data_IF_103271400875
#
_entry.id   IF_103271400875
#
_cell.length_a   1.000
_cell.length_b   1.000
_cell.length_c   1.000
_cell.angle_alpha   90.00
_cell.angle_beta   90.00
_cell.angle_gamma   90.00
#
_symmetry.space_group_name_H-M   'P 1'
#
loop_
_entity.id
_entity.type
_entity.pdbx_description
1 polymer ?
2 non-polymer ?
3 water ?
#
# COMPACT_ATOMS: atom_id res chain seq x y z
N UNK A 1 -3.49 22.08 10.93
CA UNK A 1 -2.44 21.65 9.98
C UNK A 1 -3.11 21.43 8.62
N UNK A 2 -2.36 21.61 7.52
CA UNK A 2 -2.90 21.48 6.14
C UNK A 2 -2.31 20.30 5.34
N UNK A 3 -3.17 19.36 4.93
CA UNK A 3 -2.69 18.21 4.19
C UNK A 3 -3.32 18.19 2.80
N UNK A 4 -2.91 17.25 1.98
CA UNK A 4 -3.40 17.11 0.64
C UNK A 4 -3.03 15.74 0.02
N UNK A 5 -3.52 15.59 -1.21
CA UNK A 5 -3.11 14.59 -2.15
C UNK A 5 -2.85 15.26 -3.52
N UNK A 6 -1.69 14.96 -4.10
CA UNK A 6 -1.38 15.40 -5.45
C UNK A 6 -1.50 14.21 -6.46
N UNK A 7 -1.86 14.54 -7.72
CA UNK A 7 -2.06 13.47 -8.68
C UNK A 7 -2.73 14.11 -9.87
N UNK A 8 -2.81 13.31 -10.93
CA UNK A 8 -3.51 13.69 -12.15
C UNK A 8 -4.03 12.37 -12.82
N UNK A 9 -5.38 12.12 -12.76
CA UNK A 9 -6.45 12.92 -12.09
C UNK A 9 -6.38 12.86 -10.58
N UNK A 10 -7.15 13.71 -9.92
CA UNK A 10 -7.25 13.65 -8.48
C UNK A 10 -8.69 13.57 -7.95
N UNK A 11 -9.68 14.01 -8.74
CA UNK A 11 -11.11 14.12 -8.31
C UNK A 11 -11.78 12.86 -7.80
N UNK A 12 -11.35 11.66 -8.19
CA UNK A 12 -11.94 10.42 -7.61
C UNK A 12 -11.22 9.82 -6.41
N UNK A 13 -10.16 10.52 -5.96
CA UNK A 13 -9.45 10.16 -4.75
C UNK A 13 -10.41 10.12 -3.56
N UNK A 14 -10.34 9.03 -2.76
CA UNK A 14 -11.13 9.04 -1.53
C UNK A 14 -10.29 9.42 -0.27
N UNK A 15 -9.03 9.84 -0.47
CA UNK A 15 -8.15 10.37 0.60
C UNK A 15 -8.79 11.53 1.40
N UNK A 16 -9.28 12.63 0.75
CA UNK A 16 -9.88 13.77 1.55
C UNK A 16 -11.10 13.40 2.29
N UNK A 17 -11.95 12.57 1.66
CA UNK A 17 -13.11 12.15 2.34
C UNK A 17 -12.72 11.44 3.65
N UNK A 18 -11.62 10.69 3.60
CA UNK A 18 -11.23 9.70 4.59
C UNK A 18 -10.40 10.32 5.71
N UNK A 19 -9.44 11.12 5.32
CA UNK A 19 -8.70 11.86 6.27
C UNK A 19 -9.51 12.80 7.01
N UNK A 20 -10.56 13.33 6.39
CA UNK A 20 -11.46 14.21 7.12
C UNK A 20 -12.26 13.52 8.20
N UNK A 21 -12.73 12.33 7.90
CA UNK A 21 -13.49 11.52 8.81
C UNK A 21 -12.59 11.31 10.05
N UNK A 22 -11.32 10.97 9.83
CA UNK A 22 -10.29 10.87 10.84
C UNK A 22 -10.16 12.16 11.65
N UNK A 23 -10.07 13.32 11.00
CA UNK A 23 -9.95 14.61 11.71
C UNK A 23 -11.13 14.88 12.58
N UNK A 24 -12.34 14.46 12.18
CA UNK A 24 -13.59 14.73 12.91
C UNK A 24 -13.72 13.82 14.11
N UNK A 25 -13.28 12.58 13.96
CA UNK A 25 -13.16 11.66 15.11
C UNK A 25 -12.11 12.09 16.15
N UNK A 26 -10.99 12.66 15.70
CA UNK A 26 -9.90 13.05 16.63
C UNK A 26 -10.08 14.44 17.24
N UNK A 27 -11.14 15.12 16.76
CA UNK A 27 -11.45 16.52 17.00
C UNK A 27 -10.32 17.52 16.62
N UNK A 28 -9.91 17.44 15.33
CA UNK A 28 -8.79 18.16 14.79
C UNK A 28 -9.16 19.21 13.73
N UNK A 29 -8.49 20.32 13.80
CA UNK A 29 -8.78 21.42 12.90
C UNK A 29 -7.81 21.38 11.74
N UNK A 30 -7.94 20.29 10.96
CA UNK A 30 -7.12 20.08 9.79
C UNK A 30 -7.97 20.10 8.54
N UNK A 31 -7.34 20.52 7.44
CA UNK A 31 -7.94 20.35 6.14
C UNK A 31 -7.11 19.27 5.44
N UNK A 32 -7.70 18.61 4.43
CA UNK A 32 -7.00 17.64 3.60
C UNK A 32 -7.73 17.79 2.32
N UNK A 33 -7.07 18.35 1.33
CA UNK A 33 -7.67 18.72 0.08
C UNK A 33 -7.03 18.01 -1.10
N UNK A 34 -7.80 17.74 -2.14
CA UNK A 34 -7.30 17.15 -3.39
C UNK A 34 -6.70 18.27 -4.25
N UNK A 35 -5.45 18.08 -4.71
CA UNK A 35 -4.77 19.06 -5.60
C UNK A 35 -4.46 18.40 -6.94
N UNK A 36 -5.01 18.98 -8.00
CA UNK A 36 -4.83 18.46 -9.35
C UNK A 36 -3.58 19.08 -9.90
N UNK A 37 -2.60 18.24 -10.18
CA UNK A 37 -1.36 18.71 -10.70
C UNK A 37 -1.00 18.00 -12.01
N UNK A 38 -1.39 18.58 -13.20
CA UNK A 38 -0.97 17.97 -14.46
C UNK A 38 0.56 17.82 -14.56
N UNK A 39 1.02 16.84 -15.32
CA UNK A 39 2.44 16.68 -15.60
C UNK A 39 3.08 18.02 -16.03
N UNK A 40 2.45 18.69 -16.97
CA UNK A 40 2.94 19.96 -17.54
C UNK A 40 3.12 21.08 -16.46
N UNK A 41 2.46 20.98 -15.29
CA UNK A 41 2.71 21.94 -14.21
C UNK A 41 3.47 21.43 -12.96
N UNK A 42 4.00 20.22 -13.08
CA UNK A 42 4.66 19.56 -11.99
C UNK A 42 5.99 20.21 -11.58
N UNK A 43 6.64 20.92 -12.54
CA UNK A 43 7.91 21.55 -12.30
C UNK A 43 7.73 22.67 -11.30
N UNK A 44 6.53 23.20 -11.23
CA UNK A 44 6.14 24.22 -10.24
C UNK A 44 5.54 23.60 -8.97
N UNK A 45 5.85 22.34 -8.67
CA UNK A 45 5.31 21.71 -7.43
C UNK A 45 5.72 22.37 -6.05
N UNK A 46 6.98 22.79 -5.86
CA UNK A 46 7.37 23.41 -4.60
C UNK A 46 6.49 24.62 -4.31
N UNK A 47 6.23 25.40 -5.36
CA UNK A 47 5.36 26.55 -5.33
C UNK A 47 3.89 26.21 -5.20
N UNK A 48 3.36 25.21 -5.90
CA UNK A 48 1.94 24.83 -5.67
C UNK A 48 1.71 24.44 -4.20
N UNK A 49 2.65 23.68 -3.63
CA UNK A 49 2.50 23.26 -2.23
C UNK A 49 2.71 24.44 -1.25
N UNK A 50 3.81 25.16 -1.38
CA UNK A 50 4.13 26.12 -0.33
C UNK A 50 3.26 27.34 -0.26
N UNK A 51 2.57 27.69 -1.36
CA UNK A 51 1.64 28.80 -1.39
C UNK A 51 0.35 28.44 -0.60
N UNK A 52 0.16 27.14 -0.37
CA UNK A 52 -1.04 26.65 0.31
C UNK A 52 -0.70 26.28 1.75
N UNK A 53 0.56 26.49 2.12
CA UNK A 53 1.04 26.25 3.47
C UNK A 53 0.86 24.84 3.91
N UNK A 54 1.21 23.89 3.03
CA UNK A 54 0.96 22.45 3.27
C UNK A 54 2.01 21.86 4.20
N UNK A 55 1.51 21.16 5.22
CA UNK A 55 2.32 20.37 6.18
C UNK A 55 2.81 18.95 5.73
N UNK A 56 1.93 18.20 5.04
CA UNK A 56 2.27 16.92 4.45
C UNK A 56 1.28 16.57 3.32
N UNK A 57 1.71 15.80 2.31
CA UNK A 57 0.79 15.34 1.27
C UNK A 57 1.07 13.94 0.79
N UNK A 58 -0.02 13.27 0.50
CA UNK A 58 0.07 12.03 -0.35
C UNK A 58 0.27 12.32 -1.86
N UNK A 59 0.87 11.32 -2.50
CA UNK A 59 1.29 11.39 -3.92
C UNK A 59 0.72 10.14 -4.62
N UNK A 60 -0.01 10.33 -5.72
CA UNK A 60 -0.62 9.18 -6.38
C UNK A 60 -0.33 9.27 -7.86
N UNK A 61 -1.02 8.49 -8.69
CA UNK A 61 -0.77 8.50 -10.12
C UNK A 61 -0.83 9.94 -10.75
N UNK A 62 0.12 10.29 -11.64
CA UNK A 62 1.31 9.57 -12.14
C UNK A 62 2.62 10.15 -11.63
N UNK A 63 2.66 10.61 -10.35
CA UNK A 63 3.83 11.33 -9.78
C UNK A 63 4.60 10.66 -8.60
N UNK A 64 4.36 9.37 -8.33
CA UNK A 64 4.97 8.63 -7.19
C UNK A 64 6.47 8.46 -7.35
N UNK A 65 6.93 8.29 -8.60
CA UNK A 65 8.35 8.47 -8.91
C UNK A 65 8.65 9.89 -9.31
N UNK A 66 7.68 10.55 -10.00
CA UNK A 66 7.93 11.87 -10.52
C UNK A 66 8.33 12.90 -9.39
N UNK A 67 7.86 12.66 -8.18
CA UNK A 67 8.09 13.54 -7.04
C UNK A 67 9.58 13.43 -6.53
N UNK A 68 10.19 12.29 -6.72
CA UNK A 68 11.42 11.91 -5.97
C UNK A 68 12.56 12.93 -6.07
N UNK A 69 12.88 13.39 -7.30
CA UNK A 69 13.89 14.42 -7.41
C UNK A 69 13.65 15.74 -6.66
N UNK A 70 12.45 16.00 -6.21
CA UNK A 70 12.15 17.26 -5.56
C UNK A 70 12.28 17.16 -4.07
N UNK A 71 12.59 15.97 -3.61
CA UNK A 71 12.70 15.74 -2.20
C UNK A 71 14.11 16.08 -1.82
N UNK A 72 14.20 16.68 -0.63
CA UNK A 72 15.46 16.88 0.14
C UNK A 72 15.98 15.60 0.76
N UNK A 73 15.07 14.70 1.17
CA UNK A 73 15.53 13.41 1.71
C UNK A 73 14.46 12.37 1.46
N UNK A 74 14.82 11.09 1.49
CA UNK A 74 13.84 10.00 1.20
C UNK A 74 14.18 8.79 2.05
N UNK A 75 13.21 8.15 2.71
CA UNK A 75 13.53 6.93 3.50
C UNK A 75 13.85 5.66 2.72
N UNK A 76 14.48 4.71 3.40
CA UNK A 76 14.95 3.48 2.79
C UNK A 76 13.85 2.71 2.09
N UNK A 77 12.65 2.79 2.65
CA UNK A 77 11.55 2.04 2.15
C UNK A 77 11.11 2.56 0.77
N UNK A 78 10.88 3.88 0.69
CA UNK A 78 10.57 4.56 -0.54
C UNK A 78 11.65 4.36 -1.60
N UNK A 79 12.90 4.32 -1.15
CA UNK A 79 14.05 4.36 -2.03
C UNK A 79 14.15 3.01 -2.65
N UNK A 80 13.69 2.03 -1.90
CA UNK A 80 13.81 0.65 -2.20
C UNK A 80 12.69 0.34 -3.17
N UNK A 81 11.48 0.77 -2.84
CA UNK A 81 10.36 0.51 -3.75
C UNK A 81 10.53 1.40 -4.96
N UNK A 82 11.34 2.47 -4.86
CA UNK A 82 11.55 3.46 -5.90
C UNK A 82 10.35 4.39 -6.12
N UNK A 83 9.53 4.62 -5.11
CA UNK A 83 8.34 5.38 -5.30
C UNK A 83 8.03 6.02 -3.98
N UNK A 84 7.45 7.22 -3.99
CA UNK A 84 7.13 7.94 -2.75
C UNK A 84 5.62 8.23 -2.76
N UNK A 85 4.89 7.90 -1.70
CA UNK A 85 3.45 8.23 -1.56
C UNK A 85 3.16 9.18 -0.48
N UNK A 86 4.19 9.71 0.17
CA UNK A 86 3.96 10.58 1.37
C UNK A 86 5.18 11.46 1.49
N UNK A 87 4.90 12.75 1.68
CA UNK A 87 5.93 13.74 1.88
C UNK A 87 5.58 14.58 3.02
N UNK A 88 6.62 14.91 3.78
CA UNK A 88 6.52 15.66 4.99
C UNK A 88 7.23 16.90 4.73
N UNK A 89 6.52 17.99 4.93
CA UNK A 89 7.14 19.31 4.89
C UNK A 89 7.48 19.75 6.34
N UNK A 90 8.76 19.72 6.68
CA UNK A 90 9.15 19.85 8.08
C UNK A 90 10.19 20.93 8.17
N UNK A 91 9.74 22.15 8.50
CA UNK A 91 10.57 23.35 8.39
C UNK A 91 11.18 23.52 6.99
N UNK A 92 10.29 23.65 5.99
CA UNK A 92 10.65 23.90 4.56
C UNK A 92 11.41 22.78 3.83
N UNK A 93 11.70 21.70 4.55
CA UNK A 93 12.33 20.56 3.96
C UNK A 93 11.30 19.52 3.57
N UNK A 94 11.46 18.97 2.37
CA UNK A 94 10.65 17.90 1.81
C UNK A 94 11.25 16.51 1.98
N UNK A 95 10.54 15.65 2.74
CA UNK A 95 11.02 14.29 3.05
C UNK A 95 10.06 13.19 2.60
N UNK A 96 10.55 12.19 1.85
CA UNK A 96 9.66 11.26 1.21
C UNK A 96 9.65 9.94 1.91
N UNK A 97 8.44 9.41 2.06
CA UNK A 97 8.19 8.23 2.84
C UNK A 97 7.34 7.36 1.90
N UNK A 98 7.19 6.07 2.23
CA UNK A 98 6.24 5.17 1.45
C UNK A 98 5.54 4.27 2.34
N UNK A 99 4.25 4.57 2.51
CA UNK A 99 3.45 3.84 3.44
C UNK A 99 2.57 2.74 2.85
N UNK A 100 2.56 2.55 1.51
CA UNK A 100 1.65 1.50 0.95
C UNK A 100 1.92 0.16 1.59
N UNK A 101 3.17 -0.29 1.64
CA UNK A 101 3.50 -1.61 2.08
C UNK A 101 3.15 -1.92 3.52
N UNK A 102 3.46 -0.97 4.43
CA UNK A 102 3.23 -1.07 5.87
C UNK A 102 1.77 -0.95 6.10
N UNK A 103 1.17 -0.24 5.18
CA UNK A 103 -0.26 -0.07 5.14
C UNK A 103 -0.97 -1.33 4.86
N UNK A 104 -0.55 -2.09 3.85
CA UNK A 104 -1.09 -3.46 3.63
C UNK A 104 -0.84 -4.42 4.78
N UNK A 105 0.38 -4.38 5.27
CA UNK A 105 0.88 -5.26 6.36
C UNK A 105 0.25 -5.00 7.68
N UNK A 106 -0.07 -3.74 8.00
CA UNK A 106 -0.75 -3.53 9.28
C UNK A 106 -2.22 -4.04 9.21
N UNK A 107 -2.90 -3.79 8.11
CA UNK A 107 -4.19 -4.39 7.87
C UNK A 107 -4.21 -5.91 8.02
N UNK A 108 -3.33 -6.60 7.29
CA UNK A 108 -3.21 -8.09 7.41
C UNK A 108 -3.02 -8.52 8.87
N UNK A 109 -2.07 -7.94 9.61
CA UNK A 109 -1.86 -8.18 11.02
C UNK A 109 -3.13 -8.25 11.85
N UNK A 110 -4.13 -7.40 11.54
CA UNK A 110 -5.34 -7.35 12.33
C UNK A 110 -6.21 -8.54 12.00
N UNK A 111 -6.29 -8.89 10.73
CA UNK A 111 -7.19 -9.96 10.34
C UNK A 111 -6.54 -11.31 10.12
N UNK A 112 -5.36 -11.53 10.68
CA UNK A 112 -4.70 -12.79 10.56
C UNK A 112 -3.99 -13.03 11.88
N UNK A 113 -4.48 -13.99 12.66
CA UNK A 113 -3.84 -14.24 13.92
C UNK A 113 -2.51 -14.97 13.78
N UNK A 114 -1.52 -14.54 14.54
CA UNK A 114 -0.17 -15.11 14.48
C UNK A 114 0.48 -15.15 13.09
N UNK A 115 0.57 -13.99 12.47
CA UNK A 115 1.23 -13.80 11.16
C UNK A 115 2.73 -14.05 11.24
N UNK A 116 3.28 -14.03 12.46
CA UNK A 116 4.71 -14.22 12.67
C UNK A 116 5.15 -15.63 12.41
N UNK A 117 4.22 -16.60 12.44
CA UNK A 117 4.57 -17.99 12.14
C UNK A 117 4.03 -18.39 10.78
N UNK A 118 3.63 -17.40 9.98
CA UNK A 118 3.01 -17.65 8.67
C UNK A 118 3.99 -18.00 7.54
N UNK A 119 3.59 -18.96 6.70
CA UNK A 119 4.25 -19.26 5.46
C UNK A 119 3.55 -18.42 4.38
N UNK A 120 4.23 -17.39 3.96
CA UNK A 120 3.62 -16.41 3.10
C UNK A 120 4.24 -16.53 1.70
N UNK A 121 3.40 -16.63 0.68
CA UNK A 121 3.86 -16.56 -0.71
C UNK A 121 3.42 -15.23 -1.23
N UNK A 122 4.23 -14.50 -1.98
CA UNK A 122 3.72 -13.26 -2.62
C UNK A 122 3.91 -13.48 -4.08
N UNK A 123 2.95 -13.06 -4.90
CA UNK A 123 3.05 -13.13 -6.36
C UNK A 123 3.34 -11.74 -6.94
N UNK A 124 4.35 -11.67 -7.79
CA UNK A 124 4.83 -10.40 -8.29
C UNK A 124 6.18 -10.07 -7.63
N UNK A 125 6.99 -9.37 -8.40
CA UNK A 125 8.36 -8.99 -7.96
C UNK A 125 8.60 -7.54 -8.14
N UNK A 126 7.57 -6.82 -8.59
CA UNK A 126 7.65 -5.39 -8.89
C UNK A 126 7.60 -4.60 -7.61
N UNK A 127 7.17 -3.35 -7.68
CA UNK A 127 7.39 -2.39 -6.56
C UNK A 127 6.47 -2.48 -5.37
N UNK A 128 5.18 -2.70 -5.64
CA UNK A 128 4.18 -3.04 -4.60
C UNK A 128 4.56 -4.35 -3.85
N UNK A 129 4.95 -5.40 -4.60
CA UNK A 129 5.45 -6.63 -4.02
C UNK A 129 6.67 -6.38 -3.19
N UNK A 130 7.54 -5.48 -3.63
CA UNK A 130 8.75 -5.26 -2.92
C UNK A 130 8.50 -4.58 -1.60
N UNK A 131 7.55 -3.68 -1.63
CA UNK A 131 7.28 -2.89 -0.48
C UNK A 131 6.63 -3.68 0.61
N UNK A 132 5.69 -4.55 0.23
CA UNK A 132 5.11 -5.54 1.18
C UNK A 132 6.14 -6.56 1.69
N UNK A 133 6.91 -7.19 0.81
CA UNK A 133 7.94 -8.09 1.31
C UNK A 133 8.91 -7.42 2.31
N UNK A 134 9.29 -6.17 2.07
CA UNK A 134 10.15 -5.52 3.08
C UNK A 134 9.54 -5.41 4.45
N UNK A 135 8.27 -5.13 4.48
CA UNK A 135 7.60 -4.92 5.74
C UNK A 135 7.37 -6.24 6.49
N UNK A 136 6.95 -7.27 5.73
CA UNK A 136 6.77 -8.60 6.26
C UNK A 136 8.06 -9.15 6.87
N UNK A 137 9.14 -9.07 6.11
CA UNK A 137 10.45 -9.50 6.50
C UNK A 137 10.84 -9.24 7.94
N UNK A 138 10.36 -8.11 8.46
CA UNK A 138 10.61 -7.62 9.80
C UNK A 138 9.76 -8.30 10.88
N UNK A 139 8.72 -9.03 10.48
CA UNK A 139 7.74 -9.56 11.45
C UNK A 139 7.45 -11.03 11.28
N UNK A 140 7.80 -11.58 10.13
CA UNK A 140 7.54 -12.96 9.81
C UNK A 140 8.85 -13.69 10.07
N UNK A 141 8.77 -14.80 10.80
CA UNK A 141 9.97 -15.59 11.16
C UNK A 141 10.34 -16.58 10.05
N UNK A 142 9.36 -17.41 9.57
CA UNK A 142 9.61 -18.29 8.45
C UNK A 142 9.92 -17.50 7.21
N UNK A 143 10.99 -17.85 6.49
CA UNK A 143 11.34 -17.21 5.21
C UNK A 143 10.20 -16.95 4.21
N UNK A 144 10.12 -15.70 3.76
CA UNK A 144 9.16 -15.31 2.74
C UNK A 144 9.47 -15.95 1.45
N UNK A 145 8.44 -16.16 0.62
CA UNK A 145 8.64 -16.65 -0.75
C UNK A 145 7.93 -15.70 -1.70
N UNK A 146 8.68 -15.23 -2.71
CA UNK A 146 8.14 -14.36 -3.74
C UNK A 146 8.22 -15.11 -5.04
N UNK A 147 7.13 -15.24 -5.76
CA UNK A 147 7.19 -15.93 -7.03
C UNK A 147 7.01 -14.89 -8.15
N UNK A 148 7.73 -15.07 -9.26
CA UNK A 148 7.61 -14.16 -10.40
C UNK A 148 7.84 -14.93 -11.77
N UNK A 149 7.32 -14.39 -12.85
CA UNK A 149 7.57 -14.99 -14.14
C UNK A 149 9.06 -14.85 -14.56
N UNK A 150 9.77 -13.77 -14.16
CA UNK A 150 11.18 -13.54 -14.57
C UNK A 150 12.12 -13.41 -13.37
N UNK A 151 13.14 -14.25 -13.36
CA UNK A 151 14.11 -14.31 -12.23
C UNK A 151 14.98 -13.03 -12.05
N UNK A 152 15.21 -12.32 -13.16
CA UNK A 152 16.08 -11.11 -13.22
C UNK A 152 15.62 -9.89 -12.35
N UNK A 153 14.34 -9.89 -11.98
CA UNK A 153 13.64 -8.75 -11.33
C UNK A 153 14.12 -8.68 -9.92
N UNK A 154 14.64 -9.80 -9.45
CA UNK A 154 15.12 -9.94 -8.08
C UNK A 154 16.54 -9.41 -7.90
N UNK A 155 17.19 -9.03 -9.00
CA UNK A 155 18.59 -8.60 -8.89
C UNK A 155 18.80 -7.32 -8.04
N UNK A 156 17.89 -6.38 -8.16
CA UNK A 156 17.86 -5.18 -7.28
C UNK A 156 17.07 -5.40 -5.98
N UNK A 157 16.66 -6.63 -5.65
CA UNK A 157 16.06 -6.86 -4.34
C UNK A 157 17.11 -6.87 -3.22
N UNK A 158 16.71 -6.77 -1.97
CA UNK A 158 17.71 -6.76 -0.95
C UNK A 158 17.58 -7.78 0.15
N UNK A 159 16.54 -8.62 0.06
CA UNK A 159 16.14 -9.50 1.19
C UNK A 159 16.67 -10.87 1.03
N UNK A 160 16.91 -11.53 2.16
CA UNK A 160 17.21 -12.96 2.11
C UNK A 160 15.86 -13.71 2.15
N UNK A 161 15.23 -13.80 0.98
CA UNK A 161 13.95 -14.50 0.88
C UNK A 161 14.05 -15.57 -0.22
N UNK A 162 13.17 -16.57 -0.20
CA UNK A 162 13.12 -17.58 -1.28
C UNK A 162 12.49 -16.92 -2.48
N UNK A 163 13.00 -17.24 -3.65
CA UNK A 163 12.56 -16.56 -4.84
C UNK A 163 12.42 -17.69 -5.81
N UNK A 164 11.24 -17.83 -6.36
CA UNK A 164 10.87 -18.98 -7.21
C UNK A 164 10.11 -18.42 -8.38
N UNK A 165 9.90 -19.25 -9.38
CA UNK A 165 9.04 -18.91 -10.50
C UNK A 165 7.62 -19.35 -10.27
N UNK A 166 6.76 -19.01 -11.20
CA UNK A 166 5.32 -19.21 -11.09
C UNK A 166 4.85 -20.65 -11.12
N UNK A 167 5.41 -21.46 -12.02
CA UNK A 167 5.05 -22.88 -12.06
C UNK A 167 5.45 -23.60 -10.78
N UNK A 168 6.67 -23.36 -10.31
CA UNK A 168 7.08 -23.83 -8.95
C UNK A 168 6.15 -23.36 -7.78
N UNK A 169 5.55 -22.16 -7.88
CA UNK A 169 4.52 -21.70 -6.89
C UNK A 169 3.20 -22.50 -6.99
N UNK A 170 2.71 -22.71 -8.20
CA UNK A 170 1.63 -23.65 -8.46
C UNK A 170 1.76 -25.03 -7.78
N UNK A 171 2.95 -25.65 -7.82
CA UNK A 171 3.09 -27.08 -7.39
C UNK A 171 3.46 -27.23 -5.93
N UNK A 172 3.86 -26.13 -5.32
CA UNK A 172 4.10 -26.13 -3.91
C UNK A 172 3.06 -25.26 -3.21
N UNK A 173 1.98 -24.91 -3.92
CA UNK A 173 0.96 -23.98 -3.36
C UNK A 173 0.39 -24.29 -1.94
N UNK A 174 0.52 -25.54 -1.54
CA UNK A 174 -0.11 -26.00 -0.30
C UNK A 174 0.80 -25.86 0.92
N UNK A 175 2.03 -25.42 0.69
CA UNK A 175 2.93 -25.05 1.80
C UNK A 175 2.59 -23.68 2.43
N UNK A 176 1.66 -22.93 1.82
CA UNK A 176 1.47 -21.50 2.22
C UNK A 176 0.23 -21.22 3.05
N UNK A 177 0.39 -20.36 4.07
CA UNK A 177 -0.78 -19.98 4.92
C UNK A 177 -1.48 -18.71 4.41
N UNK A 178 -0.69 -17.87 3.74
CA UNK A 178 -1.19 -16.66 3.08
C UNK A 178 -0.55 -16.52 1.69
N UNK A 179 -1.36 -16.23 0.70
CA UNK A 179 -0.92 -15.82 -0.63
C UNK A 179 -1.34 -14.38 -0.97
N UNK A 180 -0.40 -13.56 -1.42
CA UNK A 180 -0.71 -12.15 -1.76
C UNK A 180 -0.41 -11.86 -3.21
N UNK A 181 -1.44 -11.67 -4.04
CA UNK A 181 -1.26 -11.26 -5.43
C UNK A 181 -1.12 -9.73 -5.58
N UNK A 182 0.03 -9.29 -6.10
CA UNK A 182 0.38 -7.90 -6.36
C UNK A 182 0.46 -7.70 -7.91
N UNK A 183 0.02 -8.73 -8.64
CA UNK A 183 0.04 -8.82 -10.10
C UNK A 183 -1.36 -8.45 -10.59
N UNK A 184 -1.44 -7.57 -11.65
CA UNK A 184 -2.72 -7.06 -12.15
C UNK A 184 -3.51 -8.01 -13.06
N UNK A 194 -4.15 -15.94 -11.77
CA UNK A 194 -2.79 -15.60 -12.24
C UNK A 194 -1.92 -16.83 -12.08
N UNK A 195 -2.23 -17.57 -11.03
CA UNK A 195 -1.74 -18.91 -10.90
C UNK A 195 -2.94 -19.87 -10.88
N UNK A 196 -2.61 -21.14 -11.06
CA UNK A 196 -3.50 -22.24 -10.92
C UNK A 196 -3.63 -22.54 -9.41
N UNK A 197 -4.87 -22.44 -8.92
CA UNK A 197 -5.14 -22.65 -7.53
C UNK A 197 -5.46 -24.11 -7.29
N UNK A 198 -4.91 -25.00 -8.10
CA UNK A 198 -5.38 -26.37 -8.05
C UNK A 198 -4.80 -27.18 -6.89
N UNK A 199 -3.73 -26.67 -6.28
CA UNK A 199 -3.12 -27.32 -5.10
C UNK A 199 -3.29 -26.48 -3.85
N UNK A 200 -4.22 -25.52 -3.93
CA UNK A 200 -4.50 -24.53 -2.90
C UNK A 200 -5.05 -25.20 -1.65
N UNK A 201 -4.24 -25.27 -0.60
CA UNK A 201 -4.66 -25.79 0.72
C UNK A 201 -5.97 -25.12 1.22
N UNK A 202 -6.76 -25.85 2.01
CA UNK A 202 -8.15 -25.49 2.32
C UNK A 202 -8.34 -24.24 3.13
N UNK A 203 -7.37 -24.03 4.03
CA UNK A 203 -7.29 -22.95 5.02
C UNK A 203 -6.59 -21.65 4.54
N UNK A 204 -5.89 -21.77 3.41
CA UNK A 204 -5.00 -20.78 2.92
C UNK A 204 -5.77 -19.44 2.70
N UNK A 205 -5.29 -18.35 3.30
CA UNK A 205 -5.89 -17.03 2.96
C UNK A 205 -5.30 -16.53 1.64
N UNK A 206 -6.17 -16.12 0.71
CA UNK A 206 -5.82 -15.54 -0.55
C UNK A 206 -6.09 -14.03 -0.64
N UNK A 207 -5.07 -13.26 -0.94
CA UNK A 207 -5.21 -11.80 -0.85
C UNK A 207 -4.74 -11.10 -2.14
N UNK A 208 -5.39 -10.00 -2.47
CA UNK A 208 -5.02 -9.22 -3.63
C UNK A 208 -4.92 -7.81 -3.00
N UNK A 209 -4.01 -6.98 -3.50
CA UNK A 209 -3.90 -5.61 -3.02
C UNK A 209 -4.87 -4.63 -3.75
N UNK A 210 -5.63 -5.16 -4.72
CA UNK A 210 -6.75 -4.42 -5.39
C UNK A 210 -8.11 -4.68 -4.70
N UNK A 211 -8.93 -3.64 -4.67
CA UNK A 211 -10.26 -3.66 -4.05
C UNK A 211 -11.25 -3.02 -5.04
N UNK A 212 -10.75 -2.52 -6.16
CA UNK A 212 -11.59 -2.34 -7.34
C UNK A 212 -11.01 -3.04 -8.55
N UNK A 213 -11.64 -4.15 -9.00
CA UNK A 213 -12.94 -4.65 -8.52
C UNK A 213 -12.89 -5.25 -7.12
N UNK A 214 -14.04 -5.31 -6.48
CA UNK A 214 -14.10 -5.75 -5.10
C UNK A 214 -13.51 -7.18 -4.91
N UNK A 215 -13.46 -7.94 -6.02
CA UNK A 215 -12.82 -9.26 -6.16
C UNK A 215 -12.29 -9.44 -7.61
N UNK A 216 -10.98 -9.59 -7.70
CA UNK A 216 -10.28 -10.04 -8.89
C UNK A 216 -10.48 -11.58 -9.17
N UNK A 217 -10.22 -12.04 -10.42
CA UNK A 217 -10.33 -13.48 -10.74
C UNK A 217 -9.76 -14.47 -9.69
N UNK A 218 -8.53 -14.27 -9.25
CA UNK A 218 -7.91 -15.13 -8.22
C UNK A 218 -8.74 -15.23 -6.94
N UNK A 219 -9.20 -14.11 -6.40
CA UNK A 219 -10.09 -14.11 -5.23
C UNK A 219 -11.41 -14.83 -5.50
N UNK A 220 -11.98 -14.62 -6.68
CA UNK A 220 -13.24 -15.31 -7.06
C UNK A 220 -13.12 -16.83 -6.89
N UNK A 221 -12.14 -17.43 -7.53
CA UNK A 221 -11.94 -18.87 -7.57
C UNK A 221 -11.54 -19.46 -6.21
N UNK A 222 -10.59 -18.81 -5.57
CA UNK A 222 -10.25 -19.05 -4.18
C UNK A 222 -11.48 -19.07 -3.25
N UNK A 223 -12.47 -18.21 -3.54
CA UNK A 223 -13.72 -18.18 -2.74
C UNK A 223 -14.66 -19.36 -2.99
N UNK A 224 -14.86 -19.72 -4.25
CA UNK A 224 -15.55 -20.96 -4.63
C UNK A 224 -14.90 -22.21 -4.00
N UNK A 225 -13.59 -22.39 -4.19
CA UNK A 225 -12.84 -23.39 -3.40
C UNK A 225 -13.11 -23.29 -1.88
N UNK A 226 -13.92 -22.31 -1.48
CA UNK A 226 -14.33 -22.11 -0.09
C UNK A 226 -13.23 -21.61 0.85
N UNK A 227 -12.27 -20.85 0.28
CA UNK A 227 -11.16 -20.24 1.05
C UNK A 227 -11.43 -18.84 1.60
N UNK A 228 -10.74 -18.44 2.70
CA UNK A 228 -10.90 -17.02 3.08
C UNK A 228 -10.24 -16.05 2.08
N UNK A 229 -10.93 -14.98 1.75
CA UNK A 229 -10.33 -13.97 0.85
C UNK A 229 -10.17 -12.53 1.47
N UNK A 230 -9.36 -11.65 0.86
CA UNK A 230 -9.05 -10.32 1.44
C UNK A 230 -8.54 -9.38 0.37
N UNK A 231 -9.30 -8.38 0.00
CA UNK A 231 -8.82 -7.36 -0.95
C UNK A 231 -8.10 -6.16 -0.32
N UNK A 232 -7.86 -5.13 -1.14
CA UNK A 232 -6.87 -4.06 -0.85
C UNK A 232 -7.47 -2.85 -0.20
N UNK A 233 -8.72 -2.97 0.20
CA UNK A 233 -9.42 -1.91 0.91
C UNK A 233 -8.67 -1.43 2.15
N UNK A 234 -8.28 -2.37 2.99
CA UNK A 234 -7.58 -2.08 4.25
C UNK A 234 -6.21 -1.42 4.01
N UNK A 235 -5.49 -1.90 2.99
CA UNK A 235 -4.25 -1.25 2.50
C UNK A 235 -4.49 0.23 2.32
N UNK A 236 -5.60 0.59 1.66
CA UNK A 236 -5.84 2.00 1.32
C UNK A 236 -6.10 2.81 2.57
N UNK A 237 -6.79 2.25 3.53
CA UNK A 237 -7.05 3.02 4.72
C UNK A 237 -5.76 3.12 5.54
N UNK A 238 -5.03 2.01 5.60
CA UNK A 238 -3.87 1.86 6.47
C UNK A 238 -2.66 2.57 5.97
N UNK A 239 -2.57 2.76 4.66
CA UNK A 239 -1.46 3.56 4.12
C UNK A 239 -1.65 5.04 4.43
N UNK A 240 -2.88 5.50 4.61
CA UNK A 240 -3.20 6.91 4.80
C UNK A 240 -3.09 7.12 6.28
N UNK A 241 -3.52 6.11 7.03
CA UNK A 241 -3.37 6.23 8.46
C UNK A 241 -1.90 6.33 8.86
N UNK A 242 -1.05 5.59 8.14
CA UNK A 242 0.36 5.62 8.35
C UNK A 242 0.97 6.94 7.91
N UNK A 243 0.58 7.49 6.78
CA UNK A 243 0.94 8.89 6.49
C UNK A 243 0.56 9.83 7.63
N UNK A 244 -0.59 9.63 8.21
CA UNK A 244 -1.04 10.58 9.21
C UNK A 244 -0.16 10.51 10.49
N UNK A 245 0.16 9.32 10.93
CA UNK A 245 1.07 9.11 12.05
C UNK A 245 2.37 9.89 11.88
N UNK A 246 2.98 9.76 10.69
CA UNK A 246 4.23 10.49 10.32
C UNK A 246 4.06 12.01 10.43
N UNK A 247 3.04 12.54 9.74
CA UNK A 247 2.85 13.92 9.66
C UNK A 247 2.58 14.50 11.07
N UNK A 248 1.83 13.78 11.91
CA UNK A 248 1.20 14.43 13.06
C UNK A 248 1.58 13.84 14.45
N UNK A 249 2.22 12.67 14.48
CA UNK A 249 2.60 12.04 15.76
C UNK A 249 1.40 11.58 16.66
N UNK A 250 0.21 11.52 16.03
CA UNK A 250 -1.06 11.15 16.68
C UNK A 250 -1.62 9.80 16.21
N UNK A 251 -2.62 9.28 16.89
CA UNK A 251 -3.13 7.97 16.45
C UNK A 251 -4.40 8.08 15.58
N UNK A 252 -4.39 7.54 14.31
CA UNK A 252 -5.57 7.66 13.43
C UNK A 252 -6.72 6.71 13.88
N UNK A 253 -7.97 7.04 13.55
CA UNK A 253 -9.13 6.26 13.95
C UNK A 253 -9.43 5.51 12.66
N UNK A 254 -8.93 4.27 12.63
CA UNK A 254 -9.03 3.33 11.51
C UNK A 254 -10.45 2.97 11.13
N UNK A 255 -11.30 2.85 12.15
CA UNK A 255 -12.72 2.48 12.02
C UNK A 255 -13.50 3.58 11.38
N UNK A 256 -13.20 4.82 11.74
CA UNK A 256 -13.87 5.97 11.17
C UNK A 256 -13.48 6.12 9.72
N UNK A 257 -12.20 5.88 9.43
CA UNK A 257 -11.63 6.04 8.09
C UNK A 257 -12.15 4.96 7.14
N UNK A 258 -12.12 3.72 7.59
CA UNK A 258 -12.75 2.65 6.77
C UNK A 258 -14.28 2.77 6.65
N UNK A 259 -14.96 3.10 7.75
CA UNK A 259 -16.44 3.14 7.61
C UNK A 259 -16.88 4.16 6.54
N UNK A 260 -16.18 5.28 6.42
CA UNK A 260 -16.67 6.30 5.46
C UNK A 260 -16.36 5.89 4.02
N UNK A 261 -15.24 5.19 3.84
CA UNK A 261 -14.85 4.77 2.51
C UNK A 261 -15.79 3.72 1.96
N UNK A 262 -16.08 2.70 2.76
CA UNK A 262 -17.18 1.76 2.52
C UNK A 262 -18.56 2.38 2.20
N UNK A 263 -18.96 3.39 2.96
CA UNK A 263 -20.27 3.97 2.67
C UNK A 263 -20.24 4.64 1.32
N UNK A 264 -19.10 5.22 1.00
CA UNK A 264 -18.95 5.92 -0.24
C UNK A 264 -18.92 4.88 -1.38
N UNK A 265 -18.15 3.82 -1.20
CA UNK A 265 -18.14 2.73 -2.16
C UNK A 265 -19.56 2.17 -2.48
N UNK A 266 -20.42 1.95 -1.48
CA UNK A 266 -21.83 1.63 -1.74
C UNK A 266 -22.56 2.90 -2.24
N UNK A 267 -23.00 2.92 -3.48
CA UNK A 267 -23.48 4.20 -4.03
C UNK A 267 -22.63 4.56 -5.23
#
# INVERSE_FOLDING_TARGET
>A
MKFAVIGNPISHSLSPLMHHANFQSLNLENTYEAINVPVNQFQDIKKIISEKSIDGFNVTIPHKERIIPYLDDINEQAKSVGAVNTVLVKDGKWIGYNTDGIGYVNGLKQIYEGIEDAYILILGAGGASKGIANELYKIVRPTLTVANRTMSRFNNWSLNINKINLSHAESHLDEFDIIINTTPAGMNGNTDSVISLNRLASHTLVSDIVYNPYKTPILIEAEQRGNPIYNGLDMFVHQGAESFKIWTNLEPDIKAMKNIVIQKLKGELLEHHHHHH
#
